data_IF_172250782493
#
_entry.id   IF_172250782493
#
_cell.length_a   1.000
_cell.length_b   1.000
_cell.length_c   1.000
_cell.angle_alpha   90.00
_cell.angle_beta   90.00
_cell.angle_gamma   90.00
#
_symmetry.space_group_name_H-M   'P 1'
#
loop_
_entity.id
_entity.type
_entity.pdbx_description
1 polymer ?
#
# COMPACT_ATOMS: atom_id res chain seq x y z
N UNK A 1 9.21 17.46 -21.06
CA UNK A 1 8.38 16.52 -20.51
C UNK A 1 9.14 15.84 -19.40
N UNK A 2 9.60 15.49 -18.26
CA UNK A 2 10.47 14.64 -17.39
C UNK A 2 9.21 13.38 -17.52
N UNK A 3 10.06 12.24 -17.28
CA UNK A 3 9.57 10.95 -17.45
C UNK A 3 10.02 10.40 -15.68
N UNK A 4 8.50 9.79 -15.24
CA UNK A 4 8.39 9.46 -13.84
C UNK A 4 8.77 7.74 -14.39
N UNK A 5 9.71 7.04 -13.38
CA UNK A 5 9.67 5.65 -13.84
C UNK A 5 9.46 5.21 -12.13
N UNK A 6 8.11 4.34 -12.01
CA UNK A 6 7.52 3.88 -10.48
C UNK A 6 8.06 2.34 -11.18
N UNK A 7 8.59 1.61 -10.02
CA UNK A 7 8.78 0.07 -9.97
C UNK A 7 8.08 -0.31 -9.18
N UNK A 8 7.06 -1.59 -9.43
CA UNK A 8 6.65 -2.43 -7.91
C UNK A 8 6.94 -3.48 -8.00
N UNK A 9 7.71 -3.94 -6.55
CA UNK A 9 8.67 -5.31 -6.49
C UNK A 9 7.83 -6.61 -6.41
N UNK A 10 6.33 -6.46 -5.98
CA UNK A 10 5.78 -7.42 -6.12
C UNK A 10 4.34 -7.18 -6.57
N UNK A 11 3.79 -8.21 -7.61
CA UNK A 11 4.38 -8.27 -8.85
C UNK A 11 5.14 -7.84 -9.25
N UNK A 12 6.25 -7.89 -9.84
CA UNK A 12 6.98 -6.78 -10.68
C UNK A 12 6.16 -5.87 -11.81
N UNK A 13 6.17 -5.01 -12.00
CA UNK A 13 5.63 -4.22 -12.51
C UNK A 13 6.37 -2.76 -13.06
N UNK A 14 6.62 -2.22 -14.25
CA UNK A 14 7.34 -0.73 -14.31
C UNK A 14 6.03 0.04 -15.10
N UNK A 15 6.20 1.36 -14.48
CA UNK A 15 5.08 2.18 -15.38
C UNK A 15 5.76 3.30 -15.38
N UNK A 16 5.66 3.91 -16.77
CA UNK A 16 5.92 5.19 -17.16
C UNK A 16 4.83 6.07 -17.53
N UNK A 17 5.16 7.40 -16.63
CA UNK A 17 4.24 8.32 -16.17
C UNK A 17 4.79 9.55 -16.55
N UNK A 18 4.63 10.08 -17.44
CA UNK A 18 4.91 11.81 -17.94
C UNK A 18 4.45 12.30 -16.81
N UNK A 19 5.14 13.20 -16.32
CA UNK A 19 4.76 14.73 -15.48
C UNK A 19 3.69 15.56 -15.72
N UNK A 20 2.75 16.00 -15.14
CA UNK A 20 1.85 16.37 -15.51
C UNK A 20 0.33 15.54 -15.44
N UNK A 21 0.79 14.45 -15.44
CA UNK A 21 -0.19 13.26 -15.22
C UNK A 21 -1.10 13.46 -13.95
N UNK A 22 -2.50 13.46 -14.19
CA UNK A 22 -3.66 13.96 -12.57
C UNK A 22 -3.09 12.22 -12.15
N UNK A 23 -3.19 11.63 -12.24
CA UNK A 23 -3.02 10.16 -11.27
C UNK A 23 -2.18 8.85 -12.08
N UNK A 24 -1.48 7.76 -11.35
CA UNK A 24 -1.41 6.84 -11.84
C UNK A 24 -1.50 5.48 -10.83
N UNK A 25 -2.11 4.38 -11.79
CA UNK A 25 -2.40 2.96 -10.76
C UNK A 25 -1.44 2.42 -10.56
N UNK A 26 -0.99 2.33 -9.50
CA UNK A 26 0.38 0.87 -9.79
C UNK A 26 -0.79 -0.27 -9.04
N UNK A 27 -0.12 -1.18 -9.79
CA UNK A 27 -0.86 -2.70 -9.79
C UNK A 27 -0.15 -3.30 -8.78
N UNK A 28 -1.23 -3.98 -7.94
CA UNK A 28 -0.96 -4.79 -6.71
C UNK A 28 -2.13 -5.90 -6.41
N UNK A 29 -1.76 -6.92 -6.84
CA UNK A 29 -2.81 -8.22 -6.71
C UNK A 29 -2.19 -9.21 -5.43
N UNK A 30 -2.92 -9.43 -4.58
CA UNK A 30 -2.04 -10.39 -3.41
C UNK A 30 -3.41 -11.69 -3.09
N UNK A 31 -3.41 -12.34 -3.69
CA UNK A 31 -4.55 -13.71 -3.24
C UNK A 31 -5.02 -13.82 -2.00
N UNK A 32 -6.22 -13.56 -1.57
CA UNK A 32 -6.80 -13.33 -0.21
C UNK A 32 -6.04 -14.26 0.80
N UNK A 33 -5.45 -14.00 1.67
CA UNK A 33 -4.77 -14.29 3.00
C UNK A 33 -6.04 -14.42 4.02
N UNK A 34 -6.17 -15.38 4.78
CA UNK A 34 -7.06 -15.75 5.67
C UNK A 34 -6.64 -15.30 7.04
N UNK A 35 -7.30 -14.05 7.69
CA UNK A 35 -6.93 -13.43 9.11
C UNK A 35 -7.06 -12.01 9.10
N UNK A 36 -6.72 -11.15 9.75
CA UNK A 36 -6.86 -9.60 9.94
C UNK A 36 -5.77 -9.37 9.41
N UNK A 37 -5.45 -8.96 8.68
CA UNK A 37 -4.43 -7.96 7.48
C UNK A 37 -4.67 -6.78 7.47
N UNK A 38 -3.33 -6.27 7.02
CA UNK A 38 -3.04 -4.55 6.56
C UNK A 38 -2.24 -5.07 5.64
N UNK A 39 -3.07 -4.05 4.63
CA UNK A 39 -1.97 -4.11 3.09
C UNK A 39 -1.30 -2.98 3.77
N UNK A 40 0.16 -2.88 3.06
CA UNK A 40 1.30 -1.86 3.27
C UNK A 40 1.80 -1.63 1.42
N UNK A 41 2.21 -0.16 1.38
CA UNK A 41 2.63 0.18 0.57
C UNK A 41 3.77 1.07 0.52
N UNK A 42 4.87 0.47 0.43
CA UNK A 42 6.56 1.16 1.51
C UNK A 42 7.02 1.42 0.33
N UNK A 43 8.12 2.54 0.61
CA UNK A 43 9.55 2.93 -0.25
C UNK A 43 11.13 2.81 0.42
N UNK A 44 11.67 1.86 0.11
CA UNK A 44 12.97 1.80 1.63
C UNK A 44 13.48 2.71 1.30
N UNK A 45 14.12 4.02 0.22
CA UNK A 45 14.57 5.22 0.03
C UNK A 45 14.27 5.91 1.27
N UNK A 46 12.62 5.73 1.56
CA UNK A 46 12.11 6.97 2.33
C UNK A 46 12.38 6.40 3.57
N UNK A 47 12.30 7.90 4.68
CA UNK A 47 11.54 8.11 6.46
C UNK A 47 10.77 9.00 6.45
N UNK A 48 9.61 8.33 6.86
CA UNK A 48 9.52 6.55 7.14
C UNK A 48 9.49 6.39 5.94
N UNK A 49 9.16 4.63 5.90
CA UNK A 49 9.16 4.24 4.45
C UNK A 49 7.81 3.95 4.09
N UNK A 50 6.73 4.35 4.83
CA UNK A 50 5.07 4.26 4.68
C UNK A 50 4.59 4.86 3.80
N UNK A 51 4.19 4.51 2.28
CA UNK A 51 3.60 5.30 1.16
C UNK A 51 1.62 5.61 2.14
N UNK A 52 1.55 4.26 2.21
CA UNK A 52 -0.02 4.17 2.34
C UNK A 52 -0.15 2.85 3.34
N UNK A 53 -1.23 2.67 3.94
CA UNK A 53 -1.47 1.68 4.61
C UNK A 53 -3.23 1.46 5.01
N UNK A 54 -3.74 0.31 4.55
CA UNK A 54 -5.11 0.23 5.13
C UNK A 54 -5.35 -1.50 5.84
N UNK A 55 -6.39 -1.28 6.89
CA UNK A 55 -6.48 -2.17 7.40
C UNK A 55 -8.24 -2.30 7.07
N UNK A 56 -9.03 -3.62 7.88
CA UNK A 56 -9.81 -3.81 6.96
C UNK A 56 -11.13 -2.80 7.17
N UNK A 57 -11.15 -2.07 8.02
CA UNK A 57 -12.27 -1.15 8.16
C UNK A 57 -11.85 0.34 7.23
N UNK A 58 -10.60 0.74 7.33
CA UNK A 58 -10.36 2.11 7.57
C UNK A 58 -8.99 1.96 7.09
N UNK A 59 -8.14 3.40 6.33
CA UNK A 59 -6.94 3.90 5.89
C UNK A 59 -5.88 4.21 7.23
N UNK A 60 -4.71 3.66 7.94
CA UNK A 60 -4.33 3.83 9.01
C UNK A 60 -3.04 4.63 8.56
N UNK A 61 -3.31 6.34 8.60
CA UNK A 61 -2.06 6.96 7.82
C UNK A 61 -1.39 7.75 8.89
N UNK A 62 -1.48 7.41 10.08
CA UNK A 62 -0.06 7.79 11.13
C UNK A 62 0.96 7.99 10.81
N UNK A 63 1.82 6.96 10.04
CA UNK A 63 2.83 6.99 9.81
C UNK A 63 3.21 7.02 8.64
N UNK A 64 2.44 7.81 7.41
CA UNK A 64 2.55 7.91 6.09
C UNK A 64 3.65 8.98 5.82
N UNK A 65 4.37 9.11 5.12
CA UNK A 65 5.11 9.80 4.99
C UNK A 65 4.52 11.20 4.19
N UNK A 66 4.68 12.27 4.59
CA UNK A 66 4.41 13.62 4.27
C UNK A 66 4.61 14.01 2.96
N UNK A 67 5.30 13.50 1.99
CA UNK A 67 5.82 13.18 0.81
C UNK A 67 4.21 12.58 -0.02
N UNK A 68 3.33 11.84 0.64
CA UNK A 68 2.40 10.76 0.10
C UNK A 68 0.84 11.63 0.39
N UNK A 69 1.07 12.18 1.49
CA UNK A 69 -0.08 12.87 2.37
C UNK A 69 -1.37 13.20 1.32
N UNK A 70 -2.57 12.95 1.39
CA UNK A 70 -3.50 13.57 0.25
C UNK A 70 -3.17 13.24 -1.01
N UNK A 71 -2.14 12.38 -1.45
CA UNK A 71 -2.06 12.06 -3.00
C UNK A 71 -2.30 10.50 -2.79
N UNK A 72 -2.37 9.51 -2.18
CA UNK A 72 -2.49 8.16 -2.26
C UNK A 72 -4.19 7.71 -1.62
N UNK A 73 -4.45 6.43 -2.44
CA UNK A 73 -5.85 5.97 -1.70
C UNK A 73 -5.33 4.13 -2.67
N UNK A 74 -6.30 3.57 -1.16
CA UNK A 74 -6.69 2.21 -2.40
C UNK A 74 -8.12 2.18 -2.34
N UNK A 75 -8.62 1.00 -2.79
CA UNK A 75 -9.89 0.60 -2.93
C UNK A 75 -10.31 0.24 -1.48
N UNK A 76 -11.62 0.76 -0.66
CA UNK A 76 -12.10 -0.07 0.02
C UNK A 76 -11.88 -1.19 0.78
N UNK A 77 -12.57 -2.33 -0.34
CA UNK A 77 -12.49 -3.58 -0.46
C UNK A 77 -11.11 -4.10 -0.45
N UNK A 78 -10.51 -3.52 -0.60
CA UNK A 78 -8.70 -4.30 -0.86
C UNK A 78 -8.33 -5.52 -0.07
N UNK A 79 -9.19 -5.52 0.74
CA UNK A 79 -8.20 -6.71 1.61
C UNK A 79 -9.70 -7.60 1.71
N UNK A 80 -10.61 -7.88 0.57
CA UNK A 80 -11.65 -8.68 0.77
C UNK A 80 -11.39 -8.99 -0.86
N UNK A 81 -10.98 -8.31 -1.82
CA UNK A 81 -10.53 -8.52 -3.19
C UNK A 81 -9.51 -9.19 -3.19
N UNK A 82 -8.54 -8.55 -2.63
CA UNK A 82 -7.11 -8.93 -3.09
C UNK A 82 -6.26 -8.05 -3.52
N UNK A 83 -7.33 -7.45 -4.12
CA UNK A 83 -6.92 -5.67 -5.11
C UNK A 83 -6.23 -4.65 -4.10
N UNK A 84 -5.23 -4.92 -3.99
CA UNK A 84 -3.97 -3.85 -2.97
C UNK A 84 -3.23 -2.65 -4.04
N UNK A 85 -4.36 -2.28 -5.30
CA UNK A 85 -3.88 -1.44 -6.01
C UNK A 85 -3.81 0.23 -5.72
N UNK A 86 -2.28 0.83 -5.77
CA UNK A 86 -2.53 2.23 -5.12
C UNK A 86 -2.36 3.49 -6.28
N UNK A 87 -3.36 4.09 -5.95
CA UNK A 87 -3.72 5.13 -6.69
C UNK A 87 -2.94 6.50 -5.87
N UNK A 88 -1.77 6.63 -6.93
CA UNK A 88 -0.85 8.15 -6.65
C UNK A 88 -1.01 9.72 -7.61
N UNK A 89 -2.10 10.17 -6.84
CA UNK A 89 -2.48 11.55 -7.61
C UNK A 89 -0.77 12.51 -8.06
N UNK A 90 -1.19 13.26 -9.15
CA UNK A 90 -0.14 14.13 -9.31
C UNK A 90 1.34 13.67 -9.42
N UNK A 91 2.06 12.83 -9.80
CA UNK A 91 3.02 11.77 -9.59
C UNK A 91 4.13 13.15 -10.27
N UNK A 92 5.29 13.14 -9.55
CA UNK A 92 6.15 14.06 -9.58
C UNK A 92 7.41 12.86 -10.14
N UNK A 93 8.79 13.61 -10.41
CA UNK A 93 10.00 13.25 -10.65
C UNK A 93 10.68 12.31 -9.51
N UNK A 94 10.84 13.14 -8.38
CA UNK A 94 10.69 12.34 -7.24
C UNK A 94 10.02 11.00 -6.44
N UNK A 95 9.19 11.10 -7.37
CA UNK A 95 8.06 9.63 -6.62
C UNK A 95 8.53 8.41 -7.62
N UNK A 96 9.48 8.43 -8.48
CA UNK A 96 10.46 7.70 -9.53
C UNK A 96 11.30 6.58 -8.36
N UNK A 97 10.75 5.69 -8.28
CA UNK A 97 11.38 4.29 -7.45
C UNK A 97 10.90 3.13 -7.18
N UNK A 98 10.98 1.70 -6.76
CA UNK A 98 10.79 0.92 -6.49
C UNK A 98 9.94 0.80 -5.24
N UNK A 99 8.27 0.75 -5.48
CA UNK A 99 7.42 0.71 -4.45
C UNK A 99 7.35 -0.59 -4.62
N UNK A 100 7.00 -0.94 -2.79
CA UNK A 100 6.67 -2.73 -2.08
C UNK A 100 5.51 -2.72 -1.57
N UNK A 101 4.52 -3.41 -2.45
CA UNK A 101 3.36 -4.25 -1.60
C UNK A 101 3.25 -5.03 -0.96
N UNK A 102 2.80 -5.14 0.24
CA UNK A 102 3.07 -6.31 1.30
C UNK A 102 1.50 -6.34 1.51
N UNK A 103 1.13 -7.15 2.26
CA UNK A 103 0.46 -7.60 3.40
C UNK A 103 0.91 -8.24 4.59
N UNK A 104 0.63 -7.84 5.47
CA UNK A 104 1.20 -8.20 7.32
C UNK A 104 -0.14 -8.38 8.40
N UNK A 105 0.01 -9.81 8.97
CA UNK A 105 -0.95 -10.17 9.51
C UNK A 105 -0.94 -9.58 11.21
N UNK A 106 -2.07 -8.58 11.26
CA UNK A 106 -2.48 -8.13 12.74
C UNK A 106 -2.29 -9.23 13.56
N UNK A 107 -1.17 -9.02 14.79
CA UNK A 107 -0.94 -10.14 15.51
C UNK A 107 -1.91 -9.96 16.77
N UNK A 108 -2.26 -8.65 16.92
CA UNK A 108 -3.53 -8.13 17.89
C UNK A 108 -4.61 -9.03 18.04
N UNK A 109 -5.07 -9.96 16.69
CA UNK A 109 -6.19 -10.92 16.74
C UNK A 109 -5.97 -12.54 17.59
N UNK A 110 -4.55 -12.63 18.14
CA UNK A 110 -4.48 -13.64 18.92
C UNK A 110 -4.69 -13.45 20.48
N UNK A 111 -5.92 -13.46 20.75
CA UNK A 111 -6.36 -13.56 22.35
C UNK A 111 -7.02 -14.75 22.05
N UNK A 112 -6.10 -16.09 22.58
CA UNK A 112 -6.60 -17.65 22.95
C UNK A 112 -7.27 -17.42 23.87
N UNK A 113 -8.84 -17.61 23.87
CA UNK A 113 -9.78 -17.74 24.81
C UNK A 113 -9.49 -19.11 25.96
N UNK A 114 -9.04 -18.66 26.72
CA UNK A 114 -8.66 -19.81 27.63
C UNK A 114 -10.11 -20.71 27.82
N UNK A 115 -9.90 -21.99 27.69
CA UNK A 115 -10.69 -23.11 28.22
C UNK A 115 -11.37 -23.14 29.28
N UNK A 116 -11.86 -22.67 30.21
CA UNK A 116 -12.07 -22.99 31.85
C UNK A 116 -12.40 -24.46 31.74
N UNK A 117 -11.72 -25.30 32.10
CA UNK A 117 -11.96 -26.74 32.18
C UNK A 117 -12.56 -26.67 33.86
N UNK A 118 -14.20 -27.33 33.79
CA UNK A 118 -14.48 -27.14 35.06
C UNK A 118 -14.16 -28.96 35.91
#
# INVERSE_FOLDING_TARGET
MCLCVLTVSHPVFTLEVYEGAESVLLPCHIPFVSGPTTGVWSRSDLNPPTVHQRQQEEDELTDQNQRYRDRTSMKTDALQTGDFSLTLRKPHIFDSSSYTCNETMNRNGCRQGGKRRM
#
